data_IF_320431223290
#
_entry.id   IF_320431223290
#
_cell.length_a   1.000
_cell.length_b   1.000
_cell.length_c   1.000
_cell.angle_alpha   90.00
_cell.angle_beta   90.00
_cell.angle_gamma   90.00
#
_symmetry.space_group_name_H-M   'P 1'
#
loop_
_entity.id
_entity.type
_entity.pdbx_description
1 polymer ?
2 non-polymer ?
3 non-polymer ?
4 water ?
#
# COMPACT_ATOMS: atom_id res chain seq x y z
N UNK A 20 -14.98 0.72 -9.83
CA UNK A 20 -14.02 0.24 -8.80
C UNK A 20 -14.83 -0.11 -7.54
N UNK A 21 -15.72 -1.07 -7.70
CA UNK A 21 -16.57 -1.41 -6.66
C UNK A 21 -16.45 -2.84 -6.18
N UNK A 22 -16.00 -3.82 -6.99
CA UNK A 22 -15.89 -5.16 -6.45
C UNK A 22 -14.47 -5.72 -6.66
N UNK A 23 -14.03 -6.57 -5.76
CA UNK A 23 -12.75 -7.18 -5.88
C UNK A 23 -12.95 -8.65 -6.27
N UNK A 24 -12.17 -9.09 -7.26
CA UNK A 24 -12.14 -10.44 -7.75
C UNK A 24 -10.76 -11.07 -7.53
N UNK A 25 -10.66 -12.40 -7.52
CA UNK A 25 -9.37 -13.09 -7.54
C UNK A 25 -8.61 -12.68 -8.81
N UNK A 26 -7.38 -12.19 -8.67
CA UNK A 26 -6.57 -11.81 -9.81
C UNK A 26 -6.24 -12.95 -10.76
N UNK A 27 -6.16 -14.16 -10.18
CA UNK A 27 -5.73 -15.32 -10.99
C UNK A 27 -6.85 -15.95 -11.77
N UNK A 28 -8.11 -15.74 -11.40
CA UNK A 28 -9.18 -16.46 -12.08
C UNK A 28 -10.49 -15.70 -12.24
N UNK A 29 -10.69 -14.61 -11.51
CA UNK A 29 -11.94 -13.93 -11.59
C UNK A 29 -13.04 -14.14 -10.61
N UNK A 30 -12.85 -15.13 -9.72
CA UNK A 30 -13.82 -15.40 -8.73
C UNK A 30 -14.23 -14.10 -7.95
N UNK A 31 -15.53 -13.88 -7.73
CA UNK A 31 -15.97 -12.75 -6.91
C UNK A 31 -15.56 -12.96 -5.44
N UNK A 32 -14.87 -11.99 -4.82
CA UNK A 32 -14.34 -12.13 -3.45
C UNK A 32 -14.88 -11.08 -2.45
N UNK A 33 -14.77 -9.78 -2.77
CA UNK A 33 -15.24 -8.76 -1.84
C UNK A 33 -15.64 -7.46 -2.57
N UNK A 34 -15.88 -6.40 -1.80
CA UNK A 34 -16.37 -5.15 -2.34
C UNK A 34 -15.66 -4.03 -1.57
N UNK A 35 -15.45 -2.91 -2.26
CA UNK A 35 -14.88 -1.77 -1.60
C UNK A 35 -15.72 -1.28 -0.42
N UNK A 36 -17.05 -1.39 -0.55
CA UNK A 36 -17.97 -1.01 0.50
C UNK A 36 -17.76 -1.81 1.76
N UNK A 37 -17.06 -2.94 1.66
CA UNK A 37 -16.91 -3.83 2.82
C UNK A 37 -15.51 -3.66 3.48
N UNK A 38 -14.74 -2.69 3.05
CA UNK A 38 -13.45 -2.42 3.73
C UNK A 38 -13.71 -2.04 5.19
N UNK A 39 -12.81 -2.46 6.06
CA UNK A 39 -12.96 -2.32 7.51
C UNK A 39 -11.72 -1.70 8.11
N UNK A 40 -11.79 -0.43 8.53
CA UNK A 40 -10.61 0.12 9.23
C UNK A 40 -10.39 -0.47 10.62
N UNK A 41 -9.46 -1.43 10.70
CA UNK A 41 -9.05 -2.09 11.96
C UNK A 41 -7.90 -1.33 12.61
N UNK A 42 -7.98 -1.07 13.90
CA UNK A 42 -7.01 -0.19 14.52
C UNK A 42 -6.87 1.17 13.82
N UNK A 43 -7.89 1.58 13.06
CA UNK A 43 -7.90 2.88 12.36
C UNK A 43 -7.43 2.95 10.90
N UNK A 44 -7.01 1.82 10.34
CA UNK A 44 -6.59 1.76 8.92
C UNK A 44 -7.09 0.43 8.37
N UNK A 45 -7.60 0.41 7.13
CA UNK A 45 -8.00 -0.84 6.52
C UNK A 45 -6.71 -1.55 6.01
N UNK A 46 -5.58 -0.85 5.89
CA UNK A 46 -4.35 -1.47 5.36
C UNK A 46 -3.32 -1.71 6.51
N UNK A 47 -2.78 -2.94 6.54
CA UNK A 47 -1.80 -3.42 7.52
C UNK A 47 -0.69 -4.16 6.80
N UNK A 48 0.57 -3.75 7.00
CA UNK A 48 1.67 -4.46 6.35
C UNK A 48 2.40 -5.29 7.41
N UNK A 49 2.56 -6.55 7.09
CA UNK A 49 2.97 -7.56 8.08
C UNK A 49 3.94 -8.54 7.41
N UNK A 50 4.67 -9.31 8.22
CA UNK A 50 5.49 -10.42 7.72
C UNK A 50 5.22 -11.69 8.48
N UNK A 51 5.32 -12.79 7.77
CA UNK A 51 5.26 -14.09 8.44
C UNK A 51 6.66 -14.56 8.89
N UNK A 52 6.74 -15.71 9.60
CA UNK A 52 8.02 -16.19 10.03
C UNK A 52 9.05 -16.52 8.91
N UNK A 53 8.54 -16.74 7.72
CA UNK A 53 9.39 -16.95 6.55
C UNK A 53 9.82 -15.64 5.92
N UNK A 54 9.48 -14.50 6.53
CA UNK A 54 9.97 -13.20 6.02
C UNK A 54 9.15 -12.59 4.89
N UNK A 55 8.09 -13.28 4.45
CA UNK A 55 7.23 -12.80 3.36
C UNK A 55 6.45 -11.60 3.88
N UNK A 56 6.50 -10.50 3.13
CA UNK A 56 5.73 -9.30 3.43
C UNK A 56 4.39 -9.36 2.76
N UNK A 57 3.35 -8.91 3.45
CA UNK A 57 1.96 -8.93 2.90
C UNK A 57 1.35 -7.55 3.18
N UNK A 58 0.75 -6.94 2.14
CA UNK A 58 -0.02 -5.70 2.30
C UNK A 58 -1.44 -6.17 2.44
N UNK A 59 -1.93 -6.25 3.66
CA UNK A 59 -3.25 -6.80 3.98
C UNK A 59 -4.26 -5.67 4.04
N UNK A 60 -5.39 -5.88 3.37
CA UNK A 60 -6.58 -4.99 3.47
C UNK A 60 -7.61 -5.80 4.29
N UNK A 61 -8.18 -5.14 5.32
CA UNK A 61 -9.16 -5.77 6.17
C UNK A 61 -10.54 -5.49 5.59
N UNK A 62 -11.35 -6.55 5.52
CA UNK A 62 -12.73 -6.46 5.03
C UNK A 62 -13.62 -7.05 6.08
N UNK A 63 -14.81 -6.46 6.27
CA UNK A 63 -15.74 -7.08 7.18
C UNK A 63 -16.32 -8.40 6.67
N UNK A 64 -16.40 -8.53 5.34
CA UNK A 64 -17.08 -9.58 4.67
C UNK A 64 -16.34 -9.93 3.38
N UNK A 65 -16.42 -11.20 3.02
CA UNK A 65 -15.86 -11.74 1.76
C UNK A 65 -16.64 -13.00 1.42
N UNK A 66 -16.61 -13.39 0.18
CA UNK A 66 -17.26 -14.58 -0.33
C UNK A 66 -16.31 -15.26 -1.30
N UNK A 67 -16.69 -16.45 -1.75
CA UNK A 67 -15.90 -17.17 -2.77
C UNK A 67 -14.55 -17.73 -2.37
N UNK A 68 -14.31 -17.75 -1.07
CA UNK A 68 -13.09 -18.29 -0.52
C UNK A 68 -13.36 -19.68 -0.05
N UNK A 69 -12.30 -20.42 0.26
CA UNK A 69 -12.37 -21.66 1.00
C UNK A 69 -11.42 -21.52 2.19
N UNK A 70 -11.98 -21.69 3.40
CA UNK A 70 -11.19 -21.53 4.63
C UNK A 70 -10.63 -22.87 5.01
N UNK A 71 -9.31 -22.95 5.19
CA UNK A 71 -8.59 -24.18 5.33
C UNK A 71 -8.26 -24.54 6.77
N UNK A 72 -8.63 -25.75 7.18
CA UNK A 72 -8.28 -26.22 8.54
C UNK A 72 -9.02 -25.51 9.63
N UNK A 73 -8.43 -25.50 10.82
CA UNK A 73 -9.05 -24.98 12.00
C UNK A 73 -8.17 -23.77 12.42
N UNK A 74 -8.73 -22.87 13.20
CA UNK A 74 -8.00 -21.64 13.53
C UNK A 74 -6.79 -21.84 14.39
N UNK A 75 -5.87 -20.88 14.27
CA UNK A 75 -4.68 -20.88 15.09
C UNK A 75 -4.41 -19.47 15.56
N UNK A 76 -3.96 -19.32 16.77
CA UNK A 76 -3.51 -18.02 17.26
C UNK A 76 -2.02 -17.70 17.03
N UNK A 77 -1.27 -18.67 16.54
CA UNK A 77 0.19 -18.59 16.48
C UNK A 77 0.55 -17.46 15.53
N UNK A 78 1.37 -16.54 16.04
CA UNK A 78 1.91 -15.48 15.15
C UNK A 78 0.83 -14.55 14.64
N UNK A 79 -0.34 -14.52 15.28
CA UNK A 79 -1.41 -13.72 14.74
C UNK A 79 -1.02 -12.23 14.72
N UNK A 80 -1.30 -11.61 13.56
CA UNK A 80 -1.04 -10.19 13.38
C UNK A 80 -2.05 -9.25 14.02
N UNK A 81 -3.15 -9.77 14.53
CA UNK A 81 -4.23 -8.97 15.09
C UNK A 81 -4.55 -9.51 16.45
N UNK A 82 -4.35 -8.71 17.47
CA UNK A 82 -4.44 -9.15 18.84
C UNK A 82 -5.80 -9.66 19.16
N UNK A 83 -5.82 -10.86 19.75
CA UNK A 83 -7.09 -11.45 20.16
C UNK A 83 -7.71 -12.33 19.12
N UNK A 84 -7.23 -12.32 17.88
CA UNK A 84 -7.79 -13.13 16.80
C UNK A 84 -6.99 -14.33 16.44
N UNK A 85 -7.71 -15.42 16.12
CA UNK A 85 -7.15 -16.62 15.61
C UNK A 85 -7.42 -16.65 14.10
N UNK A 86 -6.54 -17.28 13.33
CA UNK A 86 -6.66 -17.25 11.88
C UNK A 86 -6.80 -18.57 11.22
N UNK A 87 -7.42 -18.55 10.01
CA UNK A 87 -7.46 -19.66 9.10
C UNK A 87 -7.03 -19.16 7.74
N UNK A 88 -6.22 -19.93 7.07
CA UNK A 88 -5.82 -19.61 5.69
C UNK A 88 -7.10 -19.55 4.80
N UNK A 89 -7.16 -18.51 3.95
CA UNK A 89 -8.27 -18.31 3.02
C UNK A 89 -7.72 -18.46 1.60
N UNK A 90 -8.18 -19.49 0.89
CA UNK A 90 -7.83 -19.71 -0.53
C UNK A 90 -9.01 -19.18 -1.38
N UNK A 91 -8.69 -18.76 -2.58
CA UNK A 91 -9.74 -18.59 -3.59
C UNK A 91 -10.43 -19.96 -3.70
N UNK A 92 -11.77 -19.95 -3.54
CA UNK A 92 -12.56 -21.15 -3.65
C UNK A 92 -12.61 -21.80 -4.99
N UNK A 93 -12.26 -21.03 -6.01
CA UNK A 93 -12.28 -21.49 -7.35
C UNK A 93 -10.92 -22.04 -7.77
N UNK A 94 -9.85 -21.22 -7.70
CA UNK A 94 -8.56 -21.62 -8.22
C UNK A 94 -7.52 -22.04 -7.17
N UNK A 95 -7.78 -21.82 -5.90
CA UNK A 95 -6.82 -22.24 -4.87
C UNK A 95 -5.74 -21.24 -4.52
N UNK A 96 -5.72 -20.10 -5.19
CA UNK A 96 -4.74 -19.02 -4.89
C UNK A 96 -4.86 -18.58 -3.45
N UNK A 97 -3.71 -18.40 -2.78
CA UNK A 97 -3.79 -17.88 -1.39
C UNK A 97 -4.13 -16.42 -1.35
N UNK A 98 -5.37 -16.07 -0.95
CA UNK A 98 -5.84 -14.72 -0.97
C UNK A 98 -5.70 -13.98 0.35
N UNK A 99 -5.56 -14.73 1.45
CA UNK A 99 -5.38 -14.10 2.76
C UNK A 99 -5.79 -15.01 3.89
N UNK A 100 -6.50 -14.46 4.86
CA UNK A 100 -6.87 -15.19 6.09
C UNK A 100 -8.27 -14.74 6.54
N UNK A 101 -8.98 -15.63 7.23
CA UNK A 101 -10.12 -15.31 8.02
C UNK A 101 -9.75 -15.31 9.48
N UNK A 102 -10.17 -14.26 10.14
CA UNK A 102 -9.89 -14.08 11.57
C UNK A 102 -11.18 -14.23 12.37
N UNK A 103 -11.07 -14.92 13.51
CA UNK A 103 -12.21 -15.16 14.40
C UNK A 103 -11.72 -15.20 15.85
N UNK A 104 -12.65 -15.34 16.77
CA UNK A 104 -12.35 -15.51 18.17
C UNK A 104 -12.01 -14.25 18.97
N UNK A 105 -12.15 -13.10 18.28
CA UNK A 105 -11.83 -11.83 18.88
C UNK A 105 -13.05 -11.05 19.29
N UNK A 106 -12.88 -9.72 19.35
CA UNK A 106 -13.90 -8.85 19.86
C UNK A 106 -14.00 -7.55 19.04
N UNK A 107 -15.23 -7.20 18.68
CA UNK A 107 -15.57 -5.89 18.06
C UNK A 107 -14.61 -5.56 16.86
N UNK A 108 -14.68 -6.32 15.78
CA UNK A 108 -15.61 -7.43 15.57
C UNK A 108 -15.09 -8.80 16.00
N UNK A 109 -16.01 -9.76 16.15
CA UNK A 109 -15.58 -11.15 16.43
C UNK A 109 -14.77 -11.73 15.32
N UNK A 110 -15.13 -11.39 14.06
CA UNK A 110 -14.52 -11.94 12.88
C UNK A 110 -14.30 -10.88 11.80
N UNK A 111 -13.33 -11.16 10.94
CA UNK A 111 -13.13 -10.32 9.72
C UNK A 111 -12.20 -11.06 8.78
N UNK A 112 -11.95 -10.49 7.59
CA UNK A 112 -11.02 -11.05 6.63
C UNK A 112 -9.87 -10.10 6.38
N UNK A 113 -8.67 -10.68 6.32
CA UNK A 113 -7.50 -9.93 5.91
C UNK A 113 -7.05 -10.50 4.59
N UNK A 114 -7.18 -9.68 3.55
CA UNK A 114 -6.93 -10.16 2.20
C UNK A 114 -5.69 -9.43 1.65
N UNK A 115 -4.91 -10.16 0.85
CA UNK A 115 -3.65 -9.65 0.31
C UNK A 115 -3.95 -8.77 -0.93
N UNK A 116 -3.70 -7.48 -0.84
CA UNK A 116 -4.22 -6.53 -1.81
C UNK A 116 -3.85 -6.87 -3.26
N UNK A 117 -2.57 -7.21 -3.47
CA UNK A 117 -2.07 -7.44 -4.82
C UNK A 117 -2.53 -8.79 -5.39
N UNK A 118 -3.27 -9.58 -4.63
CA UNK A 118 -3.77 -10.80 -5.20
C UNK A 118 -5.24 -10.62 -5.66
N UNK A 119 -5.76 -9.40 -5.60
CA UNK A 119 -7.16 -9.10 -6.00
C UNK A 119 -7.09 -8.16 -7.18
N UNK A 120 -8.15 -8.18 -8.02
CA UNK A 120 -8.36 -7.19 -9.07
C UNK A 120 -9.63 -6.41 -8.80
N UNK A 121 -9.59 -5.09 -8.91
CA UNK A 121 -10.72 -4.22 -8.65
C UNK A 121 -11.42 -3.80 -9.92
N UNK A 122 -12.76 -3.74 -9.91
CA UNK A 122 -13.45 -3.35 -11.11
C UNK A 122 -14.96 -3.21 -10.89
N UNK A 123 -15.67 -3.04 -11.97
CA UNK A 123 -17.06 -2.65 -11.87
C UNK A 123 -17.93 -3.80 -11.33
N UNK A 124 -19.03 -3.45 -10.65
CA UNK A 124 -20.02 -4.45 -10.28
C UNK A 124 -20.81 -4.66 -11.57
N UNK B 21 15.62 6.48 -13.05
CA UNK B 21 15.11 5.52 -14.06
C UNK B 21 13.95 6.10 -14.85
N UNK B 22 13.83 5.61 -16.09
CA UNK B 22 12.75 5.96 -17.01
C UNK B 22 12.04 4.71 -17.47
N UNK B 23 10.81 4.89 -17.91
CA UNK B 23 9.98 3.84 -18.43
C UNK B 23 9.84 4.07 -19.91
N UNK B 24 10.26 3.10 -20.72
CA UNK B 24 10.16 3.20 -22.17
C UNK B 24 9.09 2.27 -22.61
N UNK B 25 8.51 2.57 -23.77
CA UNK B 25 7.67 1.58 -24.43
C UNK B 25 8.41 0.28 -24.71
N UNK B 26 7.89 -0.86 -24.23
CA UNK B 26 8.57 -2.13 -24.40
C UNK B 26 8.72 -2.53 -25.89
N UNK B 27 7.74 -2.13 -26.70
CA UNK B 27 7.77 -2.50 -28.13
C UNK B 27 8.76 -1.70 -28.97
N UNK B 28 8.87 -0.39 -28.77
CA UNK B 28 9.73 0.41 -29.66
C UNK B 28 10.81 1.25 -28.98
N UNK B 29 10.79 1.33 -27.65
CA UNK B 29 11.83 2.04 -26.97
C UNK B 29 11.60 3.49 -26.62
N UNK B 30 10.51 4.05 -27.14
CA UNK B 30 10.25 5.48 -26.89
C UNK B 30 10.12 5.76 -25.41
N UNK B 31 10.75 6.84 -24.96
CA UNK B 31 10.61 7.24 -23.56
C UNK B 31 9.15 7.67 -23.32
N UNK B 32 8.56 7.13 -22.23
CA UNK B 32 7.15 7.45 -21.90
C UNK B 32 6.99 8.13 -20.54
N UNK B 33 7.61 7.63 -19.48
CA UNK B 33 7.46 8.29 -18.18
C UNK B 33 8.69 8.04 -17.33
N UNK B 34 8.67 8.51 -16.10
CA UNK B 34 9.85 8.56 -15.24
C UNK B 34 9.42 7.98 -13.92
N UNK B 35 10.33 7.24 -13.27
CA UNK B 35 10.06 6.83 -11.94
C UNK B 35 9.74 7.98 -10.94
N UNK B 36 10.35 9.15 -11.18
CA UNK B 36 10.13 10.35 -10.34
C UNK B 36 8.64 10.74 -10.36
N UNK B 37 7.94 10.32 -11.37
CA UNK B 37 6.50 10.74 -11.60
C UNK B 37 5.52 9.71 -11.08
N UNK B 38 6.01 8.61 -10.43
CA UNK B 38 5.04 7.68 -9.89
C UNK B 38 4.13 8.37 -8.91
N UNK B 39 2.87 7.98 -8.90
CA UNK B 39 1.83 8.71 -8.19
C UNK B 39 1.00 7.68 -7.39
N UNK B 40 1.08 7.73 -6.07
CA UNK B 40 0.29 6.78 -5.29
C UNK B 40 -1.20 7.16 -5.11
N UNK B 41 -1.99 6.89 -6.12
CA UNK B 41 -3.43 7.14 -6.10
C UNK B 41 -4.08 6.17 -5.17
N UNK B 42 -4.87 6.68 -4.22
CA UNK B 42 -5.51 5.80 -3.25
C UNK B 42 -4.53 5.09 -2.33
N UNK B 43 -3.33 5.61 -2.20
CA UNK B 43 -2.29 5.06 -1.35
C UNK B 43 -1.39 4.02 -2.02
N UNK B 44 -1.50 3.85 -3.33
CA UNK B 44 -0.62 2.89 -4.02
C UNK B 44 -0.42 3.31 -5.43
N UNK B 45 0.83 3.25 -5.96
CA UNK B 45 0.96 3.45 -7.37
C UNK B 45 0.54 2.26 -8.26
N UNK B 46 0.49 1.03 -7.71
CA UNK B 46 0.00 -0.12 -8.42
C UNK B 46 -1.47 -0.44 -8.14
N UNK B 47 -2.22 -0.58 -9.24
CA UNK B 47 -3.63 -0.97 -9.22
C UNK B 47 -3.85 -2.08 -10.18
N UNK B 48 -4.30 -3.23 -9.63
CA UNK B 48 -4.76 -4.33 -10.45
C UNK B 48 -6.25 -4.16 -10.62
N UNK B 49 -6.67 -4.16 -11.88
CA UNK B 49 -8.05 -3.79 -12.23
C UNK B 49 -8.62 -4.73 -13.28
N UNK B 50 -9.94 -4.73 -13.44
CA UNK B 50 -10.55 -5.48 -14.51
C UNK B 50 -11.60 -4.60 -15.20
N UNK B 51 -11.75 -4.79 -16.50
CA UNK B 51 -12.77 -4.05 -17.25
C UNK B 51 -14.09 -4.84 -17.39
N UNK B 52 -15.17 -4.27 -17.97
CA UNK B 52 -16.39 -5.02 -18.07
C UNK B 52 -16.36 -6.28 -18.94
N UNK B 53 -15.38 -6.35 -19.84
CA UNK B 53 -15.18 -7.57 -20.62
C UNK B 53 -14.34 -8.61 -19.86
N UNK B 54 -13.98 -8.29 -18.64
CA UNK B 54 -13.24 -9.27 -17.83
C UNK B 54 -11.76 -9.27 -18.06
N UNK B 55 -11.17 -8.40 -18.82
CA UNK B 55 -9.74 -8.34 -19.01
C UNK B 55 -9.13 -7.75 -17.74
N UNK B 56 -8.02 -8.33 -17.29
CA UNK B 56 -7.31 -7.86 -16.10
C UNK B 56 -6.06 -7.12 -16.49
N UNK B 57 -5.80 -5.98 -15.87
CA UNK B 57 -4.61 -5.17 -16.14
C UNK B 57 -3.95 -4.82 -14.84
N UNK B 58 -2.62 -4.71 -14.86
CA UNK B 58 -1.85 -4.18 -13.74
C UNK B 58 -1.29 -2.86 -14.13
N UNK B 59 -1.88 -1.80 -13.56
CA UNK B 59 -1.58 -0.39 -13.93
C UNK B 59 -0.75 0.26 -12.88
N UNK B 60 0.25 1.01 -13.32
CA UNK B 60 1.00 1.92 -12.46
C UNK B 60 0.62 3.36 -12.79
N UNK B 61 0.41 4.12 -11.75
CA UNK B 61 -0.03 5.53 -11.93
C UNK B 61 1.19 6.45 -12.00
N UNK B 62 1.14 7.37 -12.99
CA UNK B 62 2.19 8.37 -13.12
C UNK B 62 1.52 9.74 -13.32
N UNK B 63 2.14 10.75 -12.78
CA UNK B 63 1.61 12.13 -12.81
C UNK B 63 1.61 12.74 -14.19
N UNK B 64 2.63 12.42 -14.94
CA UNK B 64 2.85 12.92 -16.31
C UNK B 64 3.35 11.79 -17.16
N UNK B 65 3.26 11.96 -18.46
CA UNK B 65 3.91 11.06 -19.43
C UNK B 65 4.14 11.87 -20.68
N UNK B 66 4.90 11.30 -21.57
CA UNK B 66 5.14 11.86 -22.89
C UNK B 66 5.22 10.77 -23.93
N UNK B 67 5.11 11.17 -25.19
CA UNK B 67 5.29 10.22 -26.23
C UNK B 67 4.05 9.35 -26.56
N UNK B 68 2.93 9.55 -25.88
CA UNK B 68 1.72 8.82 -26.14
C UNK B 68 0.79 9.56 -27.11
N UNK B 69 -0.25 8.87 -27.57
CA UNK B 69 -1.34 9.45 -28.34
C UNK B 69 -2.62 9.00 -27.75
N UNK B 70 -3.43 9.93 -27.28
CA UNK B 70 -4.70 9.67 -26.67
C UNK B 70 -5.77 9.61 -27.75
N UNK B 71 -6.63 8.57 -27.66
CA UNK B 71 -7.62 8.29 -28.66
C UNK B 71 -9.03 8.49 -28.11
N UNK B 72 -9.87 9.13 -28.88
CA UNK B 72 -11.28 9.24 -28.52
C UNK B 72 -11.59 10.35 -27.52
N UNK B 73 -12.87 10.51 -27.21
CA UNK B 73 -13.29 11.50 -26.25
C UNK B 73 -13.26 10.87 -24.89
N UNK B 74 -13.08 11.69 -23.85
CA UNK B 74 -13.01 11.06 -22.52
C UNK B 74 -14.35 10.44 -22.13
N UNK B 75 -14.29 9.40 -21.30
CA UNK B 75 -15.47 8.67 -20.86
C UNK B 75 -15.40 8.51 -19.36
N UNK B 76 -16.56 8.73 -18.72
CA UNK B 76 -16.65 8.50 -17.28
C UNK B 76 -17.08 7.07 -16.94
N UNK B 77 -17.47 6.30 -17.94
CA UNK B 77 -18.03 4.93 -17.68
C UNK B 77 -17.00 3.96 -17.15
N UNK B 78 -17.35 3.26 -16.07
CA UNK B 78 -16.50 2.22 -15.54
C UNK B 78 -15.11 2.71 -15.16
N UNK B 79 -14.95 4.01 -14.85
CA UNK B 79 -13.65 4.48 -14.47
C UNK B 79 -13.11 3.79 -13.22
N UNK B 80 -11.85 3.40 -13.29
CA UNK B 80 -11.21 2.77 -12.14
C UNK B 80 -10.85 3.80 -11.04
N UNK B 81 -10.93 5.10 -11.35
CA UNK B 81 -10.57 6.15 -10.44
C UNK B 81 -11.74 7.12 -10.33
N UNK B 82 -12.45 7.06 -9.20
CA UNK B 82 -13.66 7.87 -8.95
C UNK B 82 -13.35 9.32 -9.16
N UNK B 83 -14.20 9.98 -9.92
CA UNK B 83 -14.05 11.37 -10.18
C UNK B 83 -13.25 11.70 -11.41
N UNK B 84 -12.76 10.67 -12.11
CA UNK B 84 -11.99 10.89 -13.33
C UNK B 84 -12.65 10.24 -14.55
N UNK B 85 -12.54 10.94 -15.69
CA UNK B 85 -12.86 10.40 -16.98
C UNK B 85 -11.57 9.90 -17.63
N UNK B 86 -11.64 8.93 -18.49
CA UNK B 86 -10.47 8.34 -19.13
C UNK B 86 -10.50 8.33 -20.65
N UNK B 87 -9.29 8.26 -21.19
CA UNK B 87 -9.07 8.10 -22.64
C UNK B 87 -8.00 7.06 -22.81
N UNK B 88 -8.11 6.22 -23.82
CA UNK B 88 -7.10 5.21 -24.10
C UNK B 88 -5.81 5.88 -24.59
N UNK B 89 -4.70 5.36 -24.10
CA UNK B 89 -3.32 5.92 -24.45
C UNK B 89 -2.55 4.89 -25.22
N UNK B 90 -2.17 5.24 -26.45
CA UNK B 90 -1.28 4.39 -27.28
C UNK B 90 0.11 5.02 -27.30
N UNK B 91 1.13 4.21 -27.52
CA UNK B 91 2.45 4.74 -27.87
C UNK B 91 2.30 5.51 -29.18
N UNK B 92 2.75 6.78 -29.20
CA UNK B 92 2.67 7.64 -30.35
C UNK B 92 3.52 7.19 -31.48
N UNK B 93 4.58 6.46 -31.14
CA UNK B 93 5.55 6.05 -32.15
C UNK B 93 5.21 4.70 -32.81
N UNK B 94 4.77 3.73 -32.02
CA UNK B 94 4.47 2.38 -32.55
C UNK B 94 3.05 1.90 -32.41
N UNK B 95 2.21 2.62 -31.68
CA UNK B 95 0.82 2.21 -31.49
C UNK B 95 0.49 1.23 -30.38
N UNK B 96 1.48 0.71 -29.69
CA UNK B 96 1.22 -0.20 -28.59
C UNK B 96 0.22 0.41 -27.62
N UNK B 97 -0.74 -0.38 -27.10
CA UNK B 97 -1.63 0.14 -26.05
C UNK B 97 -0.92 0.16 -24.71
N UNK B 98 -0.59 1.35 -24.18
CA UNK B 98 0.21 1.46 -23.00
C UNK B 98 -0.61 1.75 -21.76
N UNK B 99 -1.83 2.25 -21.93
CA UNK B 99 -2.69 2.51 -20.78
C UNK B 99 -3.80 3.48 -21.04
N UNK B 100 -4.01 4.38 -20.08
CA UNK B 100 -5.07 5.37 -20.15
C UNK B 100 -4.63 6.70 -19.51
N UNK B 101 -5.23 7.78 -20.01
CA UNK B 101 -5.11 9.09 -19.39
C UNK B 101 -6.39 9.39 -18.63
N UNK B 102 -6.27 9.96 -17.44
CA UNK B 102 -7.35 10.32 -16.56
C UNK B 102 -7.39 11.84 -16.42
N UNK B 103 -8.60 12.40 -16.49
CA UNK B 103 -8.76 13.85 -16.33
C UNK B 103 -10.06 14.18 -15.60
N UNK B 104 -10.14 15.42 -15.17
CA UNK B 104 -11.45 16.02 -14.72
C UNK B 104 -11.57 16.02 -13.21
N UNK B 105 -10.63 15.36 -12.55
CA UNK B 105 -10.62 15.36 -11.08
C UNK B 105 -10.08 16.65 -10.49
N UNK B 106 -9.94 16.67 -9.18
CA UNK B 106 -9.20 17.70 -8.50
C UNK B 106 -8.01 17.04 -7.80
N UNK B 107 -6.83 17.62 -7.93
CA UNK B 107 -5.68 17.17 -7.15
C UNK B 107 -5.35 15.67 -7.19
N UNK B 108 -4.76 15.08 -8.33
CA UNK B 108 -4.41 16.01 -9.42
C UNK B 108 -5.44 16.03 -10.54
N UNK B 109 -5.45 17.07 -11.36
CA UNK B 109 -6.50 17.12 -12.38
C UNK B 109 -6.27 16.12 -13.49
N UNK B 110 -5.01 15.73 -13.74
CA UNK B 110 -4.56 14.85 -14.85
C UNK B 110 -3.58 13.80 -14.28
N UNK B 111 -3.66 12.55 -14.73
CA UNK B 111 -2.62 11.57 -14.50
C UNK B 111 -2.78 10.43 -15.49
N UNK B 112 -1.85 9.48 -15.50
CA UNK B 112 -1.86 8.36 -16.34
C UNK B 112 -1.87 7.07 -15.53
N UNK B 113 -2.60 6.11 -16.06
CA UNK B 113 -2.50 4.72 -15.58
C UNK B 113 -1.93 3.85 -16.67
N UNK B 114 -0.65 3.48 -16.52
CA UNK B 114 0.01 2.76 -17.58
C UNK B 114 0.25 1.29 -17.23
N UNK B 115 0.14 0.46 -18.25
CA UNK B 115 0.24 -1.01 -18.06
C UNK B 115 1.71 -1.39 -17.87
N UNK B 116 2.02 -1.81 -16.67
CA UNK B 116 3.42 -2.05 -16.25
C UNK B 116 4.12 -3.04 -17.17
N UNK B 117 3.44 -4.09 -17.54
CA UNK B 117 4.03 -5.11 -18.38
C UNK B 117 4.35 -4.65 -19.81
N UNK B 118 3.78 -3.54 -20.23
CA UNK B 118 4.03 -2.95 -21.55
C UNK B 118 5.09 -1.90 -21.57
N UNK B 119 5.73 -1.65 -20.43
CA UNK B 119 6.81 -0.71 -20.30
C UNK B 119 8.08 -1.45 -19.96
N UNK B 120 9.21 -0.81 -20.18
CA UNK B 120 10.51 -1.33 -19.80
C UNK B 120 11.22 -0.27 -19.00
N UNK B 121 11.60 -0.59 -17.78
CA UNK B 121 12.28 0.36 -16.93
C UNK B 121 13.76 0.24 -17.15
N UNK B 122 14.47 1.38 -17.14
CA UNK B 122 15.91 1.40 -17.40
C UNK B 122 16.51 2.76 -17.07
N UNK B 123 17.83 2.87 -17.13
CA UNK B 123 18.49 4.16 -16.92
C UNK B 123 18.12 5.25 -17.89
N UNK B 124 18.10 6.48 -17.36
CA UNK B 124 17.82 7.70 -18.12
C UNK B 124 18.69 7.98 -19.35
N UNK C 19 2.85 -12.14 16.62
CA UNK C 19 3.13 -11.79 15.18
C UNK C 19 3.51 -10.35 14.95
N UNK C 20 3.47 -9.52 15.99
CA UNK C 20 3.89 -8.12 15.87
C UNK C 20 5.00 -7.68 16.87
N UNK C 21 6.08 -8.47 16.94
CA UNK C 21 7.20 -8.27 17.89
C UNK C 21 8.41 -7.51 17.28
N UNK C 22 8.66 -7.66 15.97
CA UNK C 22 9.75 -6.96 15.27
C UNK C 22 9.16 -6.02 14.25
N UNK C 23 9.75 -4.81 14.15
CA UNK C 23 9.31 -3.74 13.25
C UNK C 23 10.37 -3.57 12.17
N UNK C 24 9.89 -3.51 10.92
CA UNK C 24 10.80 -3.43 9.76
C UNK C 24 10.32 -2.40 8.79
N UNK C 25 11.23 -1.91 7.95
CA UNK C 25 10.86 -1.02 6.86
C UNK C 25 9.83 -1.71 5.94
N UNK C 26 8.70 -1.00 5.71
CA UNK C 26 7.63 -1.48 4.86
C UNK C 26 8.04 -1.70 3.38
N UNK C 27 8.96 -0.86 2.94
CA UNK C 27 9.35 -0.85 1.54
C UNK C 27 10.38 -1.90 1.18
N UNK C 28 11.33 -2.17 2.07
CA UNK C 28 12.38 -3.16 1.75
C UNK C 28 12.60 -4.25 2.82
N UNK C 29 12.07 -4.09 4.03
CA UNK C 29 12.15 -5.16 5.03
C UNK C 29 13.29 -5.02 6.04
N UNK C 30 14.06 -3.94 5.90
CA UNK C 30 15.22 -3.70 6.80
C UNK C 30 14.73 -3.77 8.26
N UNK C 31 15.43 -4.48 9.12
CA UNK C 31 15.09 -4.57 10.54
C UNK C 31 15.35 -3.25 11.24
N UNK C 32 14.34 -2.72 11.94
CA UNK C 32 14.51 -1.38 12.54
C UNK C 32 14.42 -1.43 14.09
N UNK C 33 13.38 -2.06 14.63
CA UNK C 33 13.26 -2.12 16.11
C UNK C 33 12.38 -3.26 16.57
N UNK C 34 12.05 -3.30 17.85
CA UNK C 34 11.31 -4.45 18.40
C UNK C 34 10.40 -3.98 19.50
N UNK C 35 9.35 -4.75 19.76
CA UNK C 35 8.36 -4.41 20.80
C UNK C 35 9.00 -4.23 22.19
N UNK C 36 10.05 -5.00 22.48
CA UNK C 36 10.79 -4.91 23.76
C UNK C 36 11.33 -3.50 24.00
N UNK C 37 11.48 -2.71 22.93
CA UNK C 37 12.08 -1.38 23.04
C UNK C 37 11.03 -0.28 22.95
N UNK C 38 9.74 -0.66 22.91
CA UNK C 38 8.68 0.35 22.88
C UNK C 38 8.62 1.14 24.18
N UNK C 39 8.28 2.42 24.04
CA UNK C 39 7.99 3.27 25.18
C UNK C 39 6.48 3.46 25.25
N UNK C 40 5.80 2.75 26.20
CA UNK C 40 4.36 2.99 26.48
C UNK C 40 4.05 4.29 27.25
N UNK C 41 2.97 4.96 26.84
CA UNK C 41 2.41 6.11 27.54
C UNK C 41 1.03 5.73 28.07
N UNK C 46 -0.01 2.92 19.73
CA UNK C 46 0.65 4.01 19.03
C UNK C 46 -0.02 5.35 19.32
N UNK C 47 0.69 6.46 19.05
CA UNK C 47 0.23 7.85 19.27
C UNK C 47 -0.24 8.54 17.97
N UNK C 48 -1.49 9.00 17.93
CA UNK C 48 -1.99 9.79 16.79
C UNK C 48 -1.45 11.23 16.90
N UNK C 49 -0.67 11.68 15.91
CA UNK C 49 -0.16 13.07 15.87
C UNK C 49 -0.55 13.70 14.52
N UNK C 50 -0.63 15.02 14.48
CA UNK C 50 -0.96 15.73 13.23
C UNK C 50 0.17 16.66 12.80
N UNK C 51 0.62 16.57 11.56
CA UNK C 51 1.66 17.49 11.09
C UNK C 51 1.03 18.85 10.82
N UNK C 52 1.86 19.89 10.59
CA UNK C 52 1.33 21.24 10.41
C UNK C 52 0.29 21.34 9.30
N UNK C 53 0.39 20.46 8.29
CA UNK C 53 -0.51 20.46 7.12
C UNK C 53 -1.87 19.79 7.39
N UNK C 54 -1.99 19.10 8.53
CA UNK C 54 -3.18 18.29 8.84
C UNK C 54 -3.01 16.77 8.67
N UNK C 55 -1.91 16.33 8.05
CA UNK C 55 -1.72 14.92 7.71
C UNK C 55 -1.59 14.14 9.00
N UNK C 56 -2.23 12.98 9.05
CA UNK C 56 -2.24 12.15 10.26
C UNK C 56 -1.05 11.20 10.28
N UNK C 57 -0.39 11.09 11.43
CA UNK C 57 0.61 10.05 11.63
C UNK C 57 0.20 9.30 12.89
N UNK C 58 0.35 7.99 12.86
CA UNK C 58 0.36 7.22 14.10
C UNK C 58 1.84 6.90 14.26
N UNK C 59 2.38 7.28 15.42
CA UNK C 59 3.80 7.16 15.71
C UNK C 59 3.99 6.18 16.85
N UNK C 60 4.96 5.27 16.69
CA UNK C 60 5.44 4.44 17.78
C UNK C 60 6.73 5.06 18.31
N UNK C 61 6.92 5.07 19.64
CA UNK C 61 8.17 5.53 20.24
C UNK C 61 9.01 4.34 20.74
N UNK C 62 10.28 4.29 20.32
CA UNK C 62 11.20 3.23 20.71
C UNK C 62 12.40 3.87 21.40
N UNK C 63 12.95 3.20 22.41
CA UNK C 63 14.13 3.72 23.10
C UNK C 63 15.38 3.45 22.24
N UNK C 64 15.33 2.39 21.42
CA UNK C 64 16.45 1.98 20.57
C UNK C 64 15.97 1.59 19.21
N UNK C 65 16.85 1.73 18.22
CA UNK C 65 16.56 1.30 16.87
C UNK C 65 17.89 1.01 16.15
N UNK C 66 17.75 0.32 15.03
CA UNK C 66 18.92 0.06 14.15
C UNK C 66 18.55 0.24 12.73
N UNK C 67 19.59 0.23 11.90
CA UNK C 67 19.31 0.18 10.48
C UNK C 67 18.83 1.44 9.83
N UNK C 68 18.83 2.56 10.61
CA UNK C 68 18.41 3.86 10.07
C UNK C 68 19.65 4.63 9.67
N UNK C 69 19.39 5.72 8.94
CA UNK C 69 20.38 6.70 8.71
C UNK C 69 19.79 8.04 9.14
N UNK C 70 20.46 8.70 10.10
CA UNK C 70 19.99 9.96 10.65
C UNK C 70 20.63 11.12 9.86
N UNK C 71 19.79 12.04 9.38
CA UNK C 71 20.26 13.08 8.44
C UNK C 71 19.97 14.47 8.96
N UNK C 72 20.89 15.41 8.75
CA UNK C 72 20.65 16.84 9.03
C UNK C 72 20.94 17.22 10.47
N UNK C 73 20.92 18.53 10.74
CA UNK C 73 21.02 19.05 12.11
C UNK C 73 19.65 18.95 12.80
N UNK C 74 19.62 18.82 14.16
CA UNK C 74 18.30 18.68 14.81
C UNK C 74 17.42 19.95 14.69
N UNK C 75 16.10 19.76 14.68
CA UNK C 75 15.15 20.87 14.68
C UNK C 75 14.12 20.79 15.85
N UNK C 76 13.75 21.96 16.37
CA UNK C 76 12.66 22.07 17.34
C UNK C 76 11.29 22.43 16.75
N UNK C 77 11.21 22.59 15.41
CA UNK C 77 9.97 23.05 14.75
C UNK C 77 8.82 22.00 14.79
N UNK C 78 7.64 22.47 15.23
CA UNK C 78 6.44 21.60 15.32
C UNK C 78 6.72 20.21 15.97
N UNK C 79 7.62 20.17 16.95
CA UNK C 79 7.97 18.89 17.56
C UNK C 79 6.75 18.39 18.35
N UNK C 80 6.39 17.12 18.15
CA UNK C 80 5.22 16.57 18.82
C UNK C 80 5.49 16.22 20.26
N UNK C 81 6.77 16.18 20.63
CA UNK C 81 7.15 15.83 22.01
C UNK C 81 7.83 16.98 22.75
N UNK C 82 7.34 17.30 23.95
CA UNK C 82 7.74 18.51 24.67
C UNK C 82 9.20 18.44 25.12
N UNK C 83 9.99 19.43 24.69
CA UNK C 83 11.41 19.53 25.09
C UNK C 83 12.35 18.69 24.23
N UNK C 84 11.84 18.22 23.09
CA UNK C 84 12.61 17.38 22.17
C UNK C 84 12.80 18.04 20.79
N UNK C 85 14.04 18.00 20.31
CA UNK C 85 14.38 18.31 18.90
C UNK C 85 14.45 17.02 18.08
N UNK C 86 14.13 17.10 16.78
CA UNK C 86 14.09 15.93 15.94
C UNK C 86 15.06 16.04 14.77
N UNK C 87 15.46 14.84 14.31
CA UNK C 87 16.31 14.63 13.13
C UNK C 87 15.62 13.59 12.25
N UNK C 88 15.70 13.72 10.94
CA UNK C 88 15.03 12.80 10.01
C UNK C 88 15.72 11.45 10.04
N UNK C 89 14.91 10.36 10.15
CA UNK C 89 15.44 8.99 10.16
C UNK C 89 15.00 8.28 8.88
N UNK C 90 15.98 7.98 8.01
CA UNK C 90 15.70 7.15 6.83
C UNK C 90 16.02 5.72 7.03
N UNK C 91 15.37 4.85 6.27
CA UNK C 91 15.86 3.47 6.17
C UNK C 91 17.29 3.45 5.58
N UNK C 92 18.22 2.77 6.25
CA UNK C 92 19.59 2.77 5.75
C UNK C 92 19.79 1.83 4.56
N UNK C 93 18.82 0.97 4.32
CA UNK C 93 18.91 0.04 3.20
C UNK C 93 18.31 0.61 1.92
N UNK C 94 17.15 1.23 2.02
CA UNK C 94 16.44 1.73 0.80
C UNK C 94 16.22 3.21 0.73
N UNK C 95 16.47 3.92 1.81
CA UNK C 95 16.27 5.37 1.83
C UNK C 95 14.85 5.88 2.17
N UNK C 96 13.87 4.99 2.33
CA UNK C 96 12.49 5.38 2.76
C UNK C 96 12.46 6.20 4.05
N UNK C 97 11.56 7.18 4.13
CA UNK C 97 11.50 8.02 5.34
C UNK C 97 10.65 7.30 6.40
N UNK C 98 11.30 6.82 7.47
CA UNK C 98 10.57 5.99 8.47
C UNK C 98 10.12 6.78 9.69
N UNK C 99 10.72 7.94 9.90
CA UNK C 99 10.33 8.76 11.08
C UNK C 99 11.42 9.71 11.51
N UNK C 100 11.63 9.80 12.84
CA UNK C 100 12.51 10.80 13.43
C UNK C 100 13.26 10.26 14.63
N UNK C 101 14.43 10.83 14.84
CA UNK C 101 15.19 10.64 16.08
C UNK C 101 15.04 11.90 16.94
N UNK C 102 14.65 11.71 18.20
CA UNK C 102 14.42 12.84 19.14
C UNK C 102 15.52 12.92 20.18
N UNK C 103 15.88 14.15 20.55
CA UNK C 103 16.92 14.38 21.55
C UNK C 103 16.69 15.67 22.31
N UNK C 104 17.45 15.85 23.39
CA UNK C 104 17.47 17.10 24.12
C UNK C 104 16.69 17.07 25.42
N UNK C 105 15.85 16.06 25.62
CA UNK C 105 14.99 15.99 26.80
C UNK C 105 15.61 15.21 27.95
N UNK C 106 14.75 14.60 28.76
CA UNK C 106 15.17 13.75 29.86
C UNK C 106 14.07 12.76 30.25
N UNK C 107 14.46 11.57 30.71
CA UNK C 107 13.52 10.50 31.02
C UNK C 107 12.49 10.29 29.89
N UNK C 108 12.95 9.85 28.70
CA UNK C 108 14.32 9.60 28.26
C UNK C 108 14.93 10.82 27.53
N UNK C 109 16.25 10.85 27.49
CA UNK C 109 16.99 11.88 26.80
C UNK C 109 16.83 11.79 25.28
N UNK C 110 16.74 10.57 24.77
CA UNK C 110 16.58 10.32 23.35
C UNK C 110 15.60 9.17 23.10
N UNK C 111 14.99 9.18 21.91
CA UNK C 111 14.18 8.06 21.46
C UNK C 111 13.96 8.19 19.98
N UNK C 112 13.39 7.15 19.39
CA UNK C 112 12.97 7.20 18.00
C UNK C 112 11.44 7.24 17.92
N UNK C 113 10.93 8.14 17.08
CA UNK C 113 9.50 8.25 16.74
C UNK C 113 9.31 7.76 15.31
N UNK C 114 8.75 6.58 15.15
CA UNK C 114 8.63 5.99 13.84
C UNK C 114 7.18 5.90 13.40
N UNK C 115 7.00 6.09 12.11
CA UNK C 115 5.64 6.17 11.52
C UNK C 115 5.08 4.80 11.26
N UNK C 116 3.94 4.51 11.87
CA UNK C 116 3.36 3.15 11.81
C UNK C 116 3.13 2.69 10.36
N UNK C 117 2.65 3.60 9.52
CA UNK C 117 2.34 3.25 8.13
C UNK C 117 3.57 3.22 7.21
N UNK C 118 4.78 3.37 7.79
CA UNK C 118 6.02 3.17 7.03
C UNK C 118 6.72 1.89 7.47
N UNK C 119 6.10 1.15 8.40
CA UNK C 119 6.64 -0.08 8.94
C UNK C 119 5.77 -1.27 8.69
N UNK C 120 6.40 -2.41 8.76
CA UNK C 120 5.69 -3.66 8.73
C UNK C 120 6.01 -4.37 10.07
N UNK C 121 5.08 -5.16 10.56
CA UNK C 121 5.34 -5.90 11.80
C UNK C 121 5.32 -7.42 11.58
N UNK C 122 6.22 -8.11 12.29
CA UNK C 122 6.28 -9.58 12.20
C UNK C 122 6.79 -10.23 13.47
N UNK C 123 6.80 -11.57 13.50
CA UNK C 123 7.23 -12.29 14.68
C UNK C 123 8.73 -12.13 14.95
N UNK C 124 9.14 -12.51 16.16
CA UNK C 124 10.57 -12.58 16.47
C UNK C 124 11.21 -13.80 15.77
#
# INVERSE_FOLDING_TARGET
>A
AMPLDAGGQNSTQMVLAPGASIFRCRQCGQTISRRDWLLPMGGDHEHVVFNPAGMIFRVWCFSLAQGLRLIGAPSGEFSWFKGYDWTIALCGQCGSHLGWHYEGGSQPQTFFGLIKDRLAEGPAD
>B
AMPLDAGGQNSTQMVLAPGASIFRCRQCGQTISRRDWLLPMGGDHEHVVFNPAGMIFRVWCFSLAQGLRLIGAPSGEFSWFKGYDWTIALCGQCGSHLGWHYEGGSQPQTFFGLIKDRLAEGPAD
>C
AMPLDAGGQNSTQMVLAPGASIFRCRQCGQTISRRDWLLPMGGDHEHVVFNPAGMIFRVWCFSLAQGLRLIGAPSGEFSWFKGYDWTIALCGQCGSHLGWHYEGGSQPQTFFGLIKDRLAEGPAD
#
